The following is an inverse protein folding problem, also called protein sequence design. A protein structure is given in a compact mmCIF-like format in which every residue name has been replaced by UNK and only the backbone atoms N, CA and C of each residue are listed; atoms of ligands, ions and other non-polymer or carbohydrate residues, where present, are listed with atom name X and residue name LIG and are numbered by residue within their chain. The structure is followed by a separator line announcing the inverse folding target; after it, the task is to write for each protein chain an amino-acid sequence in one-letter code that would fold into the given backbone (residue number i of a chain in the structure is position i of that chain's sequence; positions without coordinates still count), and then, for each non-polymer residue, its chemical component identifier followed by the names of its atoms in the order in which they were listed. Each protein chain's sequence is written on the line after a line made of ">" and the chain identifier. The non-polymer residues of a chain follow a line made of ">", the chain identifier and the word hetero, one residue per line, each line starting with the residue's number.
data_IF_357468268015
#
_entry.id   IF_357468268015
#
_cell.length_a   1.000
_cell.length_b   1.000
_cell.length_c   1.000
_cell.angle_alpha   90.00
_cell.angle_beta   90.00
_cell.angle_gamma   90.00
#
_symmetry.space_group_name_H-M   'P 1'
#
loop_
_entity.id
_entity.type
_entity.pdbx_description
1 polymer ?
#
# COMPACT_ATOMS: atom_id res chain seq x y z
N UNK A 1 -24.00 4.43 2.14
CA UNK A 1 -24.87 3.46 0.54
C UNK A 1 -23.80 2.53 0.21
N UNK A 2 -22.91 3.16 -0.05
CA UNK A 2 -22.07 1.77 -1.14
C UNK A 2 -21.72 0.85 -0.13
N UNK A 3 -20.65 1.26 0.84
CA UNK A 3 -20.47 0.34 1.96
C UNK A 3 -21.84 -0.69 2.22
N UNK A 4 -22.66 0.15 2.84
CA UNK A 4 -23.91 -0.26 3.31
C UNK A 4 -24.74 -1.47 2.50
N UNK A 5 -24.50 -1.40 1.22
CA UNK A 5 -25.29 -1.93 0.29
C UNK A 5 -24.27 -3.26 -0.53
N UNK A 6 -22.72 -2.97 0.03
CA UNK A 6 -21.48 -3.98 -0.41
C UNK A 6 -22.28 -3.80 -1.92
N UNK A 7 -21.93 -3.14 -2.40
CA UNK A 7 -21.38 -2.82 -3.83
C UNK A 7 -19.85 -2.73 -4.25
N UNK A 8 -19.47 -3.19 -5.21
CA UNK A 8 -17.90 -3.03 -5.47
C UNK A 8 -17.94 -2.61 -7.16
N UNK A 9 -17.63 -1.43 -6.87
CA UNK A 9 -17.24 -0.40 -7.90
C UNK A 9 -15.82 0.25 -7.87
N UNK A 10 -15.83 0.03 -9.10
CA UNK A 10 -14.36 0.65 -9.59
C UNK A 10 -14.63 2.23 -9.70
N UNK A 11 -14.00 2.75 -8.77
CA UNK A 11 -14.06 4.08 -8.98
C UNK A 11 -12.93 5.09 -9.91
N UNK A 12 -12.02 4.55 -10.03
CA UNK A 12 -11.06 4.98 -10.73
C UNK A 12 -11.97 4.95 -12.19
N UNK A 13 -12.37 3.90 -12.76
CA UNK A 13 -13.14 3.29 -13.55
C UNK A 13 -14.14 4.49 -14.21
N UNK A 14 -15.32 4.53 -12.93
CA UNK A 14 -16.14 5.18 -13.40
C UNK A 14 -16.33 6.46 -13.09
N UNK A 15 -15.04 7.53 -12.66
CA UNK A 15 -14.61 9.00 -12.56
C UNK A 15 -14.20 8.82 -13.78
N UNK A 16 -13.39 7.91 -14.60
CA UNK A 16 -12.72 8.39 -15.97
C UNK A 16 -13.34 8.50 -16.89
N UNK A 17 -14.80 7.27 -16.74
CA UNK A 17 -15.86 7.53 -17.51
C UNK A 17 -16.45 8.71 -17.49
N UNK A 18 -16.92 9.07 -16.43
CA UNK A 18 -17.84 10.36 -15.97
C UNK A 18 -16.80 11.36 -16.75
N UNK A 19 -15.68 11.53 -16.45
CA UNK A 19 -14.73 12.75 -16.62
C UNK A 19 -14.92 12.68 -18.46
N UNK A 20 -14.55 11.43 -18.94
CA UNK A 20 -14.88 11.64 -20.76
C UNK A 20 -16.37 11.81 -21.02
N UNK A 21 -17.25 11.46 -20.59
CA UNK A 21 -18.36 11.63 -20.87
C UNK A 21 -18.63 13.29 -20.76
N UNK A 22 -17.97 14.06 -20.26
CA UNK A 22 -18.62 15.19 -19.49
C UNK A 22 -17.39 16.41 -20.55
N UNK A 23 -16.70 16.20 -20.70
CA UNK A 23 -15.46 16.55 -21.76
C UNK A 23 -16.37 16.23 -22.81
N UNK A 24 -17.22 15.28 -23.20
CA UNK A 24 -17.63 14.79 -24.71
C UNK A 24 -18.69 15.96 -24.56
N UNK A 25 -19.22 15.81 -23.93
CA UNK A 25 -20.14 16.81 -23.72
C UNK A 25 -20.45 18.29 -23.97
N UNK A 26 -19.03 19.06 -22.87
CA UNK A 26 -18.55 20.27 -23.14
C UNK A 26 -18.26 20.80 -24.29
N UNK A 27 -17.24 19.55 -25.12
CA UNK A 27 -17.14 19.69 -26.76
C UNK A 27 -18.10 19.74 -27.28
N UNK A 28 -19.46 18.98 -27.54
CA UNK A 28 -20.52 19.50 -28.58
C UNK A 28 -20.91 20.74 -28.14
N UNK A 29 -21.51 21.16 -26.51
CA UNK A 29 -21.61 22.22 -26.38
C UNK A 29 -21.05 23.71 -27.22
N UNK A 30 -19.35 23.09 -26.72
CA UNK A 30 -18.76 24.43 -27.40
C UNK A 30 -18.90 24.54 -29.09
N UNK A 31 -18.78 23.50 -29.30
CA UNK A 31 -18.89 23.37 -31.24
C UNK A 31 -20.37 23.49 -31.61
N UNK A 32 -21.16 23.43 -30.63
CA UNK A 32 -22.59 24.33 -31.17
C UNK A 32 -22.67 25.90 -30.72
N UNK A 33 -21.98 26.11 -29.72
CA UNK A 33 -21.66 27.63 -29.42
C UNK A 33 -20.94 28.23 -30.23
N UNK A 34 -20.26 27.90 -31.13
CA UNK A 34 -19.26 28.69 -31.76
C UNK A 34 -17.92 29.12 -31.14
N UNK A 35 -17.24 28.03 -30.32
CA UNK A 35 -16.15 28.97 -29.37
C UNK A 35 -15.34 27.78 -29.45
N UNK A 36 -14.01 28.73 -29.70
CA UNK A 36 -12.37 28.12 -30.00
C UNK A 36 -11.98 27.86 -28.46
N UNK A 37 -11.24 27.00 -28.74
CA UNK A 37 -10.69 26.36 -27.04
C UNK A 37 -9.72 27.30 -26.52
N UNK A 38 -10.11 27.97 -25.52
CA UNK A 38 -9.06 27.96 -24.66
C UNK A 38 -9.28 28.63 -23.27
N UNK A 39 -8.80 27.41 -22.22
CA UNK A 39 -8.59 28.24 -20.86
C UNK A 39 -9.48 27.44 -20.05
N UNK A 40 -9.77 26.33 -19.30
CA UNK A 40 -9.90 26.42 -18.21
C UNK A 40 -8.80 25.47 -17.13
N UNK A 41 -7.80 25.91 -16.02
CA UNK A 41 -7.56 25.12 -15.09
C UNK A 41 -7.27 26.10 -13.94
N UNK A 42 -7.96 25.50 -12.99
CA UNK A 42 -7.73 25.63 -11.27
C UNK A 42 -7.03 24.52 -11.19
N UNK A 43 -5.53 25.36 -10.42
CA UNK A 43 -4.87 24.23 -9.30
C UNK A 43 -5.49 24.18 -8.32
N UNK A 44 -5.54 23.21 -7.14
CA UNK A 44 -5.86 23.50 -5.70
C UNK A 44 -4.83 21.74 -5.91
N UNK A 45 -3.24 22.06 -5.31
CA UNK A 45 -2.71 21.40 -5.15
C UNK A 45 -2.84 20.44 -3.94
N UNK A 46 -3.07 19.32 -3.86
CA UNK A 46 -3.15 18.37 -2.96
C UNK A 46 -2.04 17.04 -2.91
N UNK A 47 -0.85 17.09 -2.37
CA UNK A 47 0.14 16.21 -2.29
C UNK A 47 -0.29 14.93 -2.12
N UNK A 48 -0.89 13.78 -3.08
CA UNK A 48 -1.11 12.69 -2.91
C UNK A 48 0.04 11.93 -4.26
N UNK A 49 0.42 10.98 -3.90
CA UNK A 49 1.16 10.22 -5.49
C UNK A 49 0.45 9.99 -6.34
N UNK A 50 0.19 10.85 -7.17
CA UNK A 50 -0.60 10.78 -8.48
C UNK A 50 -0.34 9.41 -9.07
N UNK A 51 -0.26 8.25 -9.73
CA UNK A 51 -0.45 7.45 -10.99
C UNK A 51 0.20 8.19 -12.45
N UNK A 52 1.15 7.72 -13.00
CA UNK A 52 1.57 8.31 -14.23
C UNK A 52 0.27 7.87 -14.88
N UNK A 53 -0.66 8.63 -16.03
CA UNK A 53 -1.41 8.34 -16.46
C UNK A 53 -3.28 8.17 -16.40
N UNK A 54 -3.35 8.90 -15.18
CA UNK A 54 -4.55 9.09 -14.57
C UNK A 54 -4.90 10.68 -14.80
N UNK A 55 -5.96 10.73 -15.59
CA UNK A 55 -6.69 12.36 -15.47
C UNK A 55 -6.86 13.13 -14.65
N UNK A 56 -5.98 14.60 -14.63
CA UNK A 56 -6.19 15.59 -12.99
C UNK A 56 -7.16 15.39 -12.29
N UNK A 57 -8.30 15.60 -13.12
CA UNK A 57 -9.89 15.84 -12.41
C UNK A 57 -10.20 14.65 -12.02
N UNK A 58 -10.05 13.28 -12.51
CA UNK A 58 -10.02 12.36 -12.28
C UNK A 58 -9.72 12.18 -10.91
N UNK A 59 -8.56 12.02 -10.51
CA UNK A 59 -7.53 12.18 -9.18
C UNK A 59 -8.21 12.82 -8.24
N UNK A 60 -8.49 14.06 -8.59
CA UNK A 60 -9.27 15.04 -7.59
C UNK A 60 -10.47 14.38 -6.99
N UNK A 61 -11.60 13.79 -8.06
CA UNK A 61 -12.80 13.66 -8.02
C UNK A 61 -12.53 12.11 -6.90
N UNK A 62 -11.49 11.59 -7.50
CA UNK A 62 -11.50 10.37 -6.35
C UNK A 62 -10.80 10.95 -5.02
N UNK A 63 -9.70 11.69 -4.58
CA UNK A 63 -9.31 12.89 -3.51
C UNK A 63 -10.02 12.91 -3.02
N UNK A 64 -11.27 13.36 -3.13
CA UNK A 64 -12.36 14.29 -2.56
C UNK A 64 -13.26 12.95 -2.27
N UNK A 65 -13.80 11.91 -2.96
CA UNK A 65 -14.47 11.06 -2.36
C UNK A 65 -13.74 10.41 -1.04
N UNK A 66 -12.27 10.03 -1.13
CA UNK A 66 -11.49 9.24 -0.44
C UNK A 66 -11.45 10.58 1.34
N UNK A 67 -11.38 11.23 1.03
CA UNK A 67 -11.51 12.56 2.34
C UNK A 67 -12.61 12.39 2.74
N UNK A 68 -13.69 12.09 1.90
CA UNK A 68 -15.11 12.13 2.79
C UNK A 68 -15.39 10.84 3.23
N UNK A 69 -14.97 10.13 3.07
CA UNK A 69 -15.07 8.73 3.52
C UNK A 69 -14.00 8.75 4.70
N UNK A 70 -13.04 9.32 4.52
CA UNK A 70 -12.23 9.47 5.86
C UNK A 70 -12.93 10.12 6.93
N UNK A 71 -13.62 11.25 6.56
CA UNK A 71 -14.57 11.43 7.73
C UNK A 71 -15.52 11.30 8.60
N UNK A 72 -16.26 9.93 7.48
CA UNK A 72 -17.17 8.89 8.13
C UNK A 72 -16.10 7.46 9.12
N UNK A 73 -15.12 7.51 8.49
CA UNK A 73 -14.82 6.48 9.70
C UNK A 73 -14.29 6.97 11.27
N UNK A 74 -13.33 8.60 11.05
CA UNK A 74 -13.10 9.26 12.18
C UNK A 74 -13.97 10.04 13.17
N UNK A 75 -15.14 10.06 12.26
CA UNK A 75 -16.20 10.15 13.05
C UNK A 75 -17.21 9.23 13.93
N UNK A 76 -17.11 7.84 13.28
CA UNK A 76 -17.83 6.76 12.94
C UNK A 76 -17.55 5.97 14.58
N UNK A 77 -16.19 6.54 15.10
CA UNK A 77 -15.91 5.33 16.53
C UNK A 77 -15.41 4.13 16.17
N UNK A 78 -15.08 3.89 14.93
CA UNK A 78 -14.58 2.44 14.70
C UNK A 78 -13.26 2.03 14.92
N UNK A 79 -12.49 3.11 15.77
CA UNK A 79 -11.07 2.75 16.10
C UNK A 79 -10.30 3.32 15.19
N UNK A 80 -10.15 3.38 14.20
CA UNK A 80 -9.85 3.63 12.70
C UNK A 80 -9.31 5.06 12.94
N UNK A 81 -7.58 5.06 13.24
CA UNK A 81 -7.20 6.06 13.13
C UNK A 81 -6.85 7.10 11.68
N UNK A 82 -6.14 8.17 11.49
CA UNK A 82 -5.60 8.97 10.48
C UNK A 82 -3.98 8.41 10.02
N UNK A 83 -3.30 7.44 10.79
CA UNK A 83 -2.00 6.67 10.35
C UNK A 83 -2.89 5.64 9.59
N UNK A 84 -3.82 5.01 9.97
CA UNK A 84 -4.20 3.34 9.18
C UNK A 84 -5.08 3.59 8.16
N UNK A 85 -5.83 4.73 8.34
CA UNK A 85 -6.43 5.19 6.84
C UNK A 85 -5.66 5.92 6.27
N UNK A 86 -4.20 6.43 6.13
CA UNK A 86 -3.12 6.69 5.52
C UNK A 86 -2.36 5.59 5.05
N UNK A 87 -2.27 4.70 5.38
CA UNK A 87 -1.64 3.25 5.26
C UNK A 87 -2.54 2.62 4.12
N UNK A 88 -3.46 2.24 4.31
CA UNK A 88 -4.46 2.01 2.96
C UNK A 88 -4.96 2.31 1.98
N UNK A 89 -4.59 3.90 2.16
CA UNK A 89 -5.16 4.66 1.28
C UNK A 89 -3.76 5.12 0.42
N UNK A 90 -2.74 4.74 1.05
CA UNK A 90 -1.32 5.02 0.09
C UNK A 90 -1.29 3.90 -0.92
N UNK A 91 -2.28 2.88 -1.22
CA UNK A 91 -2.19 2.37 -2.30
C UNK A 91 -3.27 2.21 -3.15
N UNK A 92 -3.80 3.17 -3.33
CA UNK A 92 -5.24 3.93 -3.85
C UNK A 92 -6.02 2.71 -4.14
N UNK A 93 -6.68 1.68 -3.39
CA UNK A 93 -7.72 0.83 -3.67
C UNK A 93 -8.82 1.64 -4.97
N UNK A 94 -9.21 0.52 -6.00
CA UNK A 94 -9.77 1.16 -7.44
C UNK A 94 -11.43 1.48 -6.45
N UNK A 95 -11.30 0.41 -5.29
CA UNK A 95 -13.31 -0.54 -4.60
C UNK A 95 -12.78 0.05 -3.12
N UNK A 96 -13.78 1.07 -3.16
CA UNK A 96 -14.63 1.26 -1.58
C UNK A 96 -14.36 0.42 -0.76
N UNK A 97 -15.22 -0.53 -1.14
CA UNK A 97 -15.47 -2.59 -0.76
C UNK A 97 -14.21 -3.11 -0.30
N UNK A 98 -13.04 -2.73 -1.17
CA UNK A 98 -11.74 -3.46 -0.82
C UNK A 98 -10.89 -2.38 0.38
N UNK A 99 -10.67 -1.35 0.02
CA UNK A 99 -10.55 -0.04 0.85
C UNK A 99 -10.93 -0.46 2.23
N UNK A 100 -12.32 -0.42 2.50
CA UNK A 100 -13.15 -1.25 3.46
C UNK A 100 -12.76 -2.43 4.45
N UNK A 101 -12.92 -3.37 3.28
CA UNK A 101 -11.78 -4.58 3.64
C UNK A 101 -10.50 -4.75 4.43
N UNK A 102 -9.87 -4.04 3.73
CA UNK A 102 -8.22 -3.81 4.04
C UNK A 102 -8.04 -2.87 5.42
N UNK A 103 -8.98 -2.18 5.67
CA UNK A 103 -9.03 -1.15 6.97
C UNK A 103 -9.21 -2.09 8.15
N UNK A 104 -10.46 -2.90 7.94
CA UNK A 104 -10.83 -3.64 9.17
C UNK A 104 -9.88 -5.11 9.27
N UNK A 105 -8.93 -5.44 8.14
CA UNK A 105 -8.47 -6.11 8.45
C UNK A 105 -7.19 -5.94 9.25
N UNK A 106 -6.71 -4.91 8.71
CA UNK A 106 -5.15 -3.69 9.26
C UNK A 106 -5.64 -2.98 10.82
N UNK A 107 -6.95 -2.83 10.84
CA UNK A 107 -7.39 -2.50 12.66
C UNK A 107 -7.42 -4.13 13.39
N UNK A 108 -8.23 -5.27 12.75
CA UNK A 108 -8.16 -6.41 13.46
C UNK A 108 -6.51 -6.80 13.59
N UNK A 109 -5.66 -6.36 12.73
CA UNK A 109 -4.19 -7.09 12.69
C UNK A 109 -3.54 -6.21 13.93
N UNK A 110 -3.85 -4.58 14.15
CA UNK A 110 -3.06 -3.83 14.78
C UNK A 110 -3.27 -4.24 16.49
N UNK A 111 -5.05 -4.92 16.81
CA UNK A 111 -5.38 -5.39 18.04
C UNK A 111 -4.27 -6.43 18.52
N UNK A 112 -4.04 -7.19 17.62
CA UNK A 112 -2.76 -8.55 17.92
C UNK A 112 -1.56 -7.76 18.86
N UNK A 113 -0.91 -8.85 19.79
CA UNK A 113 0.34 -7.97 20.72
C UNK A 113 1.27 -8.15 19.80
N UNK A 114 1.55 -8.72 18.89
CA UNK A 114 2.91 -9.09 17.90
C UNK A 114 2.52 -7.86 16.88
N UNK A 115 1.21 -6.89 16.76
CA UNK A 115 1.15 -6.05 15.43
C UNK A 115 1.58 -5.23 15.82
N UNK A 116 2.13 -4.34 17.00
CA UNK A 116 3.19 -3.20 16.79
C UNK A 116 4.42 -3.36 16.68
N UNK A 117 5.26 -4.09 17.00
CA UNK A 117 6.38 -4.81 17.10
C UNK A 117 6.60 -5.16 15.28
N UNK A 118 5.21 -5.95 14.66
CA UNK A 118 5.54 -5.84 13.21
C UNK A 118 5.86 -4.75 12.70
N UNK A 119 5.03 -3.63 12.86
CA UNK A 119 4.47 -2.28 12.27
C UNK A 119 6.00 -1.34 12.20
N UNK A 120 7.00 -1.82 13.74
CA UNK A 120 7.91 -1.03 14.35
C UNK A 120 9.08 -1.16 13.08
N UNK A 121 9.12 -2.95 13.00
CA UNK A 121 10.18 -3.80 12.03
C UNK A 121 10.01 -3.22 10.31
N UNK A 122 8.86 -2.91 10.34
CA UNK A 122 8.46 -2.76 8.91
C UNK A 122 8.72 -1.59 8.36
N UNK A 123 8.50 -0.74 9.77
CA UNK A 123 8.83 0.88 9.52
C UNK A 123 10.50 1.21 9.27
N UNK A 124 11.62 0.10 10.07
CA UNK A 124 12.63 0.32 10.57
C UNK A 124 13.17 0.13 8.92
N UNK A 125 12.67 -1.39 8.12
CA UNK A 125 12.73 -1.53 7.04
C UNK A 125 12.60 -0.85 5.85
N UNK A 126 11.82 -0.17 5.78
CA UNK A 126 11.33 1.43 4.84
C UNK A 126 12.18 2.25 5.03
N UNK A 127 13.00 2.52 6.25
CA UNK A 127 13.65 3.52 6.40
C UNK A 127 15.40 3.07 5.92
N UNK A 128 15.53 1.69 6.07
CA UNK A 128 17.03 1.41 5.53
C UNK A 128 16.92 1.56 4.09
N UNK A 129 15.98 1.12 3.17
CA UNK A 129 15.60 0.90 2.13
C UNK A 129 15.64 2.14 1.62
N UNK A 130 15.39 3.02 1.93
CA UNK A 130 15.18 4.18 1.36
C UNK A 130 16.48 4.89 1.60
N UNK A 131 17.43 4.75 2.60
CA UNK A 131 18.79 5.11 2.99
C UNK A 131 19.75 4.12 2.04
N UNK A 132 19.45 3.05 1.36
CA UNK A 132 20.70 2.50 0.36
C UNK A 132 20.63 3.48 -0.49
N UNK A 133 22.42 3.21 -0.68
CA UNK A 133 23.08 4.15 -1.93
C UNK A 133 22.57 2.95 -3.34
N UNK A 134 23.44 1.77 -2.54
CA UNK A 134 23.22 0.54 -3.46
C UNK A 134 21.80 -0.24 -4.22
N UNK A 135 22.02 -0.53 -5.31
CA UNK A 135 20.66 -1.11 -6.30
C UNK A 135 20.23 -2.13 -5.25
N UNK A 136 19.38 -2.11 -5.38
CA UNK A 136 18.71 -3.21 -4.73
C UNK A 136 17.81 -4.49 -5.55
N UNK A 137 18.55 -5.28 -5.35
CA UNK A 137 18.42 -6.73 -6.30
C UNK A 137 16.92 -6.65 -6.27
N UNK A 138 16.50 -7.43 -7.40
CA UNK A 138 15.00 -7.67 -7.33
C UNK A 138 14.48 -8.88 -6.96
N UNK A 139 15.51 -10.05 -6.69
CA UNK A 139 15.37 -11.32 -5.99
C UNK A 139 16.43 -11.59 -5.17
N UNK A 140 16.41 -12.75 -4.11
CA UNK A 140 17.47 -13.11 -2.81
C UNK A 140 18.16 -13.82 -3.55
N UNK A 141 19.48 -14.06 -3.93
CA UNK A 141 20.47 -15.05 -4.09
C UNK A 141 20.46 -15.75 -2.75
N UNK A 142 20.05 -17.36 -2.47
CA UNK A 142 20.39 -17.94 -1.63
C UNK A 142 21.84 -18.28 -1.23
N UNK A 143 22.99 -18.15 -2.47
CA UNK A 143 24.31 -18.10 -1.95
C UNK A 143 24.79 -17.38 -1.69
N UNK A 144 24.69 -16.26 -1.04
CA UNK A 144 25.07 -14.90 -1.10
C UNK A 144 24.38 -15.17 0.90
N UNK A 145 23.32 -15.71 0.94
CA UNK A 145 23.27 -16.57 2.30
C UNK A 145 23.84 -16.62 3.74
N UNK A 146 24.75 -15.75 4.29
CA UNK A 146 25.95 -16.44 5.55
C UNK A 146 25.18 -16.84 6.38
N UNK A 147 24.52 -16.39 7.29
CA UNK A 147 23.88 -16.41 8.56
C UNK A 147 22.83 -17.38 8.49
N UNK A 148 22.48 -18.20 9.40
CA UNK A 148 21.19 -18.98 9.76
C UNK A 148 19.97 -18.02 10.39
N UNK A 149 20.01 -16.79 10.36
CA UNK A 149 18.87 -16.24 10.86
C UNK A 149 18.27 -15.35 9.45
N UNK A 150 18.93 -15.33 8.27
CA UNK A 150 18.88 -14.56 6.97
C UNK A 150 18.30 -15.89 6.10
N UNK A 151 18.76 -17.02 6.16
CA UNK A 151 18.05 -18.74 5.66
C UNK A 151 17.24 -18.35 6.08
N UNK A 152 16.73 -18.60 7.22
CA UNK A 152 15.17 -18.81 8.12
C UNK A 152 14.67 -18.03 7.13
N UNK A 153 15.03 -16.68 7.82
CA UNK A 153 13.72 -15.40 7.21
C UNK A 153 13.60 -15.53 5.66
N UNK A 154 14.33 -15.79 5.17
CA UNK A 154 14.20 -15.99 3.44
C UNK A 154 13.44 -17.10 2.84
N UNK A 155 13.56 -18.33 3.92
CA UNK A 155 12.88 -19.59 3.35
C UNK A 155 11.16 -19.11 3.91
N UNK A 156 10.97 -18.55 5.09
CA UNK A 156 9.34 -18.55 5.91
C UNK A 156 9.04 -17.27 4.78
N UNK A 157 9.74 -16.42 4.27
CA UNK A 157 8.95 -15.12 3.22
C UNK A 157 8.74 -15.81 2.39
N UNK A 158 9.77 -16.62 1.28
CA UNK A 158 9.10 -17.53 0.22
C UNK A 158 7.81 -18.49 0.42
N UNK A 159 8.24 -19.22 1.58
CA UNK A 159 6.75 -20.04 1.52
C UNK A 159 5.72 -19.33 2.28
N UNK A 160 5.68 -18.17 2.32
CA UNK A 160 4.44 -17.57 2.63
C UNK A 160 3.75 -16.89 1.38
N UNK A 161 4.82 -16.20 0.17
CA UNK A 161 4.77 -15.27 -0.82
C UNK A 161 2.90 -16.26 -1.32
N UNK A 162 3.45 -16.99 -1.77
CA UNK A 162 1.79 -17.66 -2.53
C UNK A 162 0.70 -17.31 -2.12
N UNK A 163 1.16 -18.02 -0.99
CA UNK A 163 -0.26 -17.84 0.32
C UNK A 163 -1.21 -17.01 0.32
N UNK A 164 -0.21 -15.82 0.78
CA UNK A 164 -0.50 -14.71 1.10
C UNK A 164 -1.21 -13.52 -0.35
N UNK A 165 -0.01 -13.92 -1.23
CA UNK A 165 -0.48 -13.57 -2.87
C UNK A 165 -2.01 -14.04 -3.03
N UNK A 166 -2.25 -14.98 -2.82
CA UNK A 166 -4.11 -15.94 -3.07
C UNK A 166 -4.59 -15.69 -2.33
N UNK A 167 -4.65 -15.50 -0.85
CA UNK A 167 -5.68 -14.83 -0.19
C UNK A 167 -5.78 -12.99 -0.32
N UNK A 168 -4.79 -12.61 -0.99
CA UNK A 168 -5.31 -11.06 -1.43
C UNK A 168 -5.74 -11.05 -2.21
N UNK A 169 -5.66 -11.72 -3.33
CA UNK A 169 -6.36 -12.00 -4.57
C UNK A 169 -7.99 -12.50 -4.04
N UNK A 170 -8.14 -13.26 -3.07
CA UNK A 170 -9.71 -13.42 -2.45
C UNK A 170 -10.24 -12.60 -1.67
N UNK A 171 -9.42 -11.31 -1.54
CA UNK A 171 -9.55 -10.31 -0.84
C UNK A 171 -10.16 -10.52 0.76
N UNK A 172 -9.06 -11.83 1.11
CA UNK A 172 -8.74 -12.54 2.52
C UNK A 172 -7.76 -11.92 3.34
N UNK A 173 -7.75 -10.23 3.48
CA UNK A 173 -7.13 -9.53 4.32
C UNK A 173 -6.15 -9.92 5.83
N UNK A 174 -7.30 -10.22 6.23
CA UNK A 174 -7.16 -10.64 7.36
C UNK A 174 -6.44 -12.00 7.91
N UNK A 175 -6.73 -13.20 7.22
CA UNK A 175 -6.14 -14.27 6.99
C UNK A 175 -4.48 -13.67 7.00
N UNK A 176 -4.56 -13.03 5.57
CA UNK A 176 -3.53 -12.60 5.07
C UNK A 176 -2.39 -12.02 6.20
N UNK A 177 -3.14 -10.68 6.83
CA UNK A 177 -1.95 -10.04 7.94
C UNK A 177 -1.77 -11.13 9.04
N UNK A 178 -2.60 -11.76 9.37
CA UNK A 178 -2.32 -12.98 10.44
C UNK A 178 -1.09 -13.92 10.38
N UNK A 179 -0.83 -14.34 8.81
CA UNK A 179 -0.49 -15.21 8.08
C UNK A 179 1.29 -14.86 8.35
N UNK A 180 0.93 -13.46 8.22
CA UNK A 180 2.66 -12.57 8.03
C UNK A 180 2.97 -11.98 9.35
N UNK A 181 2.57 -12.19 10.35
CA UNK A 181 2.50 -12.21 11.68
C UNK A 181 3.03 -13.18 12.25
N UNK A 182 3.02 -14.15 11.77
CA UNK A 182 4.10 -15.35 12.23
C UNK A 182 5.61 -15.02 11.87
N UNK A 183 5.83 -14.18 11.14
CA UNK A 183 7.14 -13.63 10.53
C UNK A 183 7.88 -12.95 11.91
N UNK A 184 7.72 -12.70 12.58
CA UNK A 184 7.77 -11.58 13.63
C UNK A 184 9.35 -12.25 14.41
N UNK A 185 9.10 -13.41 14.77
CA UNK A 185 10.11 -13.94 15.21
C UNK A 185 11.65 -14.29 14.08
N UNK A 186 11.31 -14.41 13.37
CA UNK A 186 12.07 -14.49 11.69
C UNK A 186 13.06 -13.53 11.64
N UNK A 187 12.22 -11.85 12.04
CA UNK A 187 12.28 -10.89 11.36
C UNK A 187 13.93 -10.11 13.05
N UNK A 188 12.75 -10.52 13.88
CA UNK A 188 13.61 -10.00 15.54
C UNK A 188 15.01 -10.55 15.20
N UNK A 189 14.84 -12.28 15.03
CA UNK A 189 15.93 -12.72 15.05
C UNK A 189 16.91 -12.51 13.84
N UNK A 190 16.57 -11.81 12.91
CA UNK A 190 17.43 -11.12 11.34
C UNK A 190 18.16 -10.07 12.30
N UNK A 191 17.61 -8.88 12.36
CA UNK A 191 17.51 -7.76 13.06
C UNK A 191 18.81 -8.02 14.50
N UNK A 192 18.95 -8.71 15.27
CA UNK A 192 19.60 -9.03 16.23
C UNK A 192 21.11 -10.31 15.65
N UNK A 193 20.70 -10.93 15.05
CA UNK A 193 22.18 -11.81 14.33
C UNK A 193 23.00 -11.20 13.26
N UNK A 194 22.02 -10.10 12.72
CA UNK A 194 22.48 -10.01 11.26
C UNK A 194 22.99 -8.16 10.79
N UNK A 195 24.05 -8.03 10.54
CA UNK A 195 24.23 -6.64 10.60
C UNK A 195 23.74 -6.21 8.88
N UNK A 196 23.01 -5.32 9.12
CA UNK A 196 22.04 -5.31 7.16
C UNK A 196 23.29 -4.58 6.72
N UNK A 197 23.95 -3.18 7.22
CA UNK A 197 25.06 -2.66 6.80
C UNK A 197 26.54 -3.34 6.35
N UNK A 198 26.91 -4.75 5.66
CA UNK A 198 27.98 -5.50 5.56
C UNK A 198 28.83 -4.89 4.71
N UNK A 199 30.16 -4.69 5.16
CA UNK A 199 31.46 -4.72 4.23
C UNK A 199 31.17 -4.89 2.88
N UNK A 200 30.91 -6.52 3.05
CA UNK A 200 30.65 -6.82 1.18
C UNK A 200 29.26 -6.33 0.62
N UNK A 201 29.73 -5.56 -0.56
CA UNK A 201 28.35 -5.09 -1.36
C UNK A 201 27.64 -6.03 -1.76
N UNK A 202 27.85 -7.38 -2.47
CA UNK A 202 26.86 -8.28 -2.72
C UNK A 202 26.13 -8.92 -2.04
N UNK A 203 27.08 -9.47 -0.02
CA UNK A 203 26.31 -9.71 0.98
C UNK A 203 25.36 -8.74 1.35
N UNK A 204 25.52 -7.37 1.26
CA UNK A 204 24.60 -5.56 1.72
C UNK A 204 23.72 -6.10 0.82
N UNK A 205 23.67 -5.86 -0.53
CA UNK A 205 22.94 -5.89 -1.58
C UNK A 205 22.03 -7.14 -1.57
N UNK A 206 22.59 -8.19 -0.85
CA UNK A 206 20.83 -9.39 -0.84
C UNK A 206 20.30 -9.62 0.21
N UNK A 207 20.87 -8.75 1.55
CA UNK A 207 20.22 -8.20 2.64
C UNK A 207 19.05 -7.16 1.95
N UNK A 208 19.62 -6.59 1.93
CA UNK A 208 18.59 -5.27 0.92
C UNK A 208 17.02 -6.01 0.37
N UNK A 209 17.58 -6.69 -0.47
CA UNK A 209 16.84 -7.26 -1.14
C UNK A 209 15.76 -8.68 -0.45
N UNK A 210 16.21 -9.62 0.67
CA UNK A 210 15.40 -10.16 1.57
C UNK A 210 14.65 -8.66 2.00
N UNK A 211 14.82 -7.78 2.80
CA UNK A 211 14.04 -6.80 3.41
C UNK A 211 13.29 -6.48 2.39
N UNK A 212 13.33 -6.13 1.33
CA UNK A 212 12.48 -5.12 0.27
C UNK A 212 11.97 -6.41 -0.20
N UNK A 213 11.45 -8.04 -0.20
CA UNK A 213 10.74 -8.91 -0.41
C UNK A 213 9.49 -9.19 0.84
N UNK A 214 10.59 -9.01 2.01
CA UNK A 214 9.77 -8.94 3.37
C UNK A 214 8.80 -7.65 3.16
N UNK A 215 9.19 -6.38 2.68
CA UNK A 215 8.47 -5.46 2.91
C UNK A 215 7.04 -5.03 1.90
N UNK A 216 7.21 -5.94 0.52
CA UNK A 216 6.37 -5.98 -0.30
C UNK A 216 5.34 -6.71 -0.15
N UNK A 217 5.54 -7.93 0.54
CA UNK A 217 4.34 -8.68 1.15
C UNK A 217 3.48 -8.21 2.11
N UNK A 218 3.93 -6.68 3.00
CA UNK A 218 3.13 -6.55 3.46
C UNK A 218 2.43 -5.13 2.63
N UNK A 219 3.37 -4.27 1.83
CA UNK A 219 2.39 -3.88 1.44
C UNK A 219 1.58 -3.94 0.09
N UNK A 220 1.56 -5.22 0.22
CA UNK A 220 0.13 -6.21 -1.03
C UNK A 220 -1.26 -5.92 -0.08
N UNK A 221 -0.95 -5.43 0.92
CA UNK A 221 -2.63 -5.12 2.07
C UNK A 221 -2.38 -3.94 2.28
N UNK A 222 -1.11 -3.21 3.06
CA UNK A 222 -1.27 -1.50 3.89
C UNK A 222 0.30 -1.42 3.77
N UNK A 223 0.14 0.00 3.71
CA UNK A 223 2.00 0.46 4.09
C UNK A 223 1.88 1.07 5.50
N UNK A 224 2.46 -0.02 6.50
CA UNK A 224 2.91 -0.68 7.29
C UNK A 224 3.73 0.97 7.72
N UNK A 225 4.45 1.18 7.07
CA UNK A 225 5.39 2.04 7.43
C UNK A 225 4.95 3.60 7.69
N UNK A 226 3.96 3.99 7.32
CA UNK A 226 2.99 5.09 7.97
C UNK A 226 2.31 4.92 9.33
N UNK A 227 2.08 3.78 9.99
CA UNK A 227 1.55 3.59 11.53
C UNK A 227 2.84 4.41 12.36
N UNK A 228 1.94 4.81 13.77
CA UNK A 228 2.97 4.64 14.59
C UNK A 228 3.91 3.78 15.30
N UNK A 229 4.83 3.64 15.24
CA UNK A 229 5.66 2.76 15.73
C UNK A 229 6.87 3.42 16.83
#
# INVERSE_FOLDING_TARGET
>A
ILLDKRIDLDLNEVIASAVELVRTDMLAVAAAAGATKEGVSGDVTLTFRRPEGIDPVAGEVYDYVMERLRAVYLEGGTGVTTEMFDAVLAKRPASPLDFDARLKALVDFLSLPDAASLAAANKRIANILRKAADEVPPRVDPSLLQHTAERKLAAEVEGLREQVEAQIADRQYEAALRKLSTLRPHVDAFFDQVMVMADNAAVRANRLALLAALERLFLETADLSRLPG
#
